data_IF_119538132158
#
_entry.id   IF_119538132158
#
_cell.length_a   1.000
_cell.length_b   1.000
_cell.length_c   1.000
_cell.angle_alpha   90.00
_cell.angle_beta   90.00
_cell.angle_gamma   90.00
#
_symmetry.space_group_name_H-M   'P 1'
#
loop_
_entity.id
_entity.type
_entity.pdbx_description
1 polymer ?
#
# COMPACT_ATOMS: atom_id res chain seq x y z
N UNK A 1 -29.76 -96.08 -33.96
CA UNK A 1 -29.32 -95.25 -35.08
C UNK A 1 -28.73 -94.60 -33.87
N UNK A 2 -27.30 -94.72 -33.40
CA UNK A 2 -26.43 -94.71 -34.23
C UNK A 2 -26.16 -93.31 -34.98
N UNK A 3 -24.97 -92.89 -34.24
CA UNK A 3 -23.72 -92.52 -34.74
C UNK A 3 -23.37 -91.82 -36.29
N UNK A 4 -22.46 -90.59 -36.28
CA UNK A 4 -21.35 -90.03 -35.64
C UNK A 4 -20.77 -89.88 -36.95
N UNK A 5 -19.76 -88.38 -36.68
CA UNK A 5 -18.36 -88.05 -37.67
C UNK A 5 -18.65 -87.63 -38.78
N UNK A 6 -18.07 -86.52 -39.61
CA UNK A 6 -16.52 -86.56 -39.85
C UNK A 6 -16.36 -84.97 -40.62
N UNK A 7 -15.37 -84.50 -40.27
CA UNK A 7 -14.60 -83.57 -41.14
C UNK A 7 -14.83 -83.07 -42.14
N UNK A 8 -14.21 -81.86 -42.42
CA UNK A 8 -12.82 -81.00 -42.52
C UNK A 8 -12.59 -80.09 -43.50
N UNK A 9 -11.99 -79.06 -43.12
CA UNK A 9 -10.88 -77.98 -43.91
C UNK A 9 -11.25 -77.02 -44.52
N UNK A 10 -11.42 -75.63 -44.44
CA UNK A 10 -10.56 -74.31 -44.78
C UNK A 10 -11.50 -73.65 -43.85
N UNK A 11 -10.37 -72.37 -43.51
CA UNK A 11 -9.40 -71.87 -43.98
C UNK A 11 -8.21 -71.44 -42.80
N UNK A 12 -6.94 -71.61 -42.77
CA UNK A 12 -6.22 -70.81 -42.08
C UNK A 12 -5.99 -69.32 -42.63
N UNK A 13 -6.10 -68.84 -41.08
CA UNK A 13 -5.38 -67.21 -41.10
C UNK A 13 -5.81 -66.66 -40.11
N UNK A 14 -5.73 -66.66 -39.02
CA UNK A 14 -4.32 -65.56 -37.80
C UNK A 14 -4.75 -65.68 -36.49
N UNK A 15 -3.86 -66.40 -35.90
CA UNK A 15 -3.01 -66.22 -34.35
C UNK A 15 -2.21 -65.93 -34.15
N UNK A 16 -1.83 -64.55 -34.20
CA UNK A 16 -1.31 -63.83 -33.77
C UNK A 16 -1.83 -62.39 -33.34
N UNK A 17 -2.41 -61.64 -32.08
CA UNK A 17 -2.13 -60.29 -31.71
C UNK A 17 -2.10 -60.32 -30.13
N UNK A 18 -0.82 -60.32 -29.97
CA UNK A 18 -0.78 -60.33 -28.03
C UNK A 18 -1.22 -59.45 -27.64
N UNK A 19 -1.38 -59.84 -26.22
CA UNK A 19 -1.55 -58.34 -25.20
C UNK A 19 -0.68 -57.89 -24.54
N UNK A 20 0.03 -56.80 -25.27
CA UNK A 20 1.10 -55.96 -24.71
C UNK A 20 0.20 -54.69 -24.41
N UNK A 21 0.95 -54.37 -23.48
CA UNK A 21 0.44 -53.40 -22.47
C UNK A 21 0.98 -51.74 -23.10
N UNK A 22 0.32 -50.92 -22.61
CA UNK A 22 0.82 -49.65 -21.62
C UNK A 22 1.21 -48.31 -22.51
N UNK A 23 0.81 -47.09 -22.36
CA UNK A 23 1.41 -46.38 -22.49
C UNK A 23 1.02 -45.37 -23.97
N UNK A 24 -0.37 -44.95 -24.40
CA UNK A 24 -0.58 -44.04 -25.30
C UNK A 24 -0.30 -42.37 -24.09
N UNK A 25 0.40 -41.62 -24.64
CA UNK A 25 0.23 -40.74 -23.87
C UNK A 25 -0.49 -39.45 -24.60
N UNK A 26 -1.73 -39.36 -23.57
CA UNK A 26 -2.77 -38.65 -23.96
C UNK A 26 -2.76 -37.30 -23.41
N UNK A 27 -2.79 -36.76 -25.16
CA UNK A 27 -2.17 -35.36 -25.40
C UNK A 27 -3.54 -34.56 -25.19
N UNK A 28 -3.47 -34.03 -23.87
CA UNK A 28 -4.34 -33.02 -22.96
C UNK A 28 -4.40 -31.47 -23.85
N UNK A 29 -5.38 -30.54 -24.39
CA UNK A 29 -5.33 -29.73 -24.98
C UNK A 29 -4.14 -28.58 -24.06
N UNK A 30 -3.41 -28.57 -24.29
CA UNK A 30 -2.48 -27.13 -23.83
C UNK A 30 -3.60 -26.03 -24.16
N UNK A 31 -4.33 -25.67 -23.03
CA UNK A 31 -4.82 -24.20 -22.54
C UNK A 31 -3.50 -23.39 -22.87
N UNK A 32 -3.20 -22.88 -24.12
CA UNK A 32 -2.25 -21.66 -24.25
C UNK A 32 -3.40 -20.05 -23.83
N UNK A 33 -2.76 -20.15 -22.49
CA UNK A 33 -3.06 -19.00 -21.71
C UNK A 33 -1.95 -18.06 -22.86
N UNK A 34 -3.67 -16.82 -23.54
CA UNK A 34 -2.78 -15.13 -24.06
C UNK A 34 -1.94 -14.75 -23.20
N UNK A 35 -0.72 -14.03 -23.72
CA UNK A 35 0.17 -13.74 -22.94
C UNK A 35 -0.80 -13.06 -22.29
N UNK A 36 -0.81 -12.57 -21.10
CA UNK A 36 -1.14 -11.63 -19.96
C UNK A 36 -0.83 -10.19 -20.88
N UNK A 37 -2.18 -9.13 -20.86
CA UNK A 37 -1.36 -8.04 -21.65
C UNK A 37 -0.43 -7.32 -20.77
N UNK A 38 0.47 -6.81 -21.43
CA UNK A 38 1.81 -6.30 -21.05
C UNK A 38 1.07 -5.22 -19.55
N UNK A 39 1.88 -5.67 -18.57
CA UNK A 39 1.11 -4.86 -17.56
C UNK A 39 1.48 -3.08 -17.54
N UNK A 40 0.51 -2.74 -17.72
CA UNK A 40 0.80 -1.22 -17.85
C UNK A 40 2.14 -0.40 -16.98
N UNK A 41 3.01 -0.10 -16.98
CA UNK A 41 4.00 0.08 -16.18
C UNK A 41 3.60 0.75 -15.12
N UNK A 42 3.22 -0.20 -13.84
CA UNK A 42 2.89 0.69 -12.74
C UNK A 42 3.87 1.91 -12.53
N UNK A 43 2.83 3.01 -12.28
CA UNK A 43 3.27 4.62 -11.63
C UNK A 43 4.48 4.04 -10.53
N UNK A 44 5.81 4.02 -10.70
CA UNK A 44 6.69 4.31 -9.63
C UNK A 44 6.51 4.98 -8.49
N UNK A 45 6.52 4.58 -7.63
CA UNK A 45 6.16 5.41 -6.45
C UNK A 45 7.32 5.52 -5.55
N UNK A 46 7.54 6.76 -5.89
CA UNK A 46 8.68 7.11 -5.18
C UNK A 46 8.46 8.75 -4.89
N UNK A 47 9.37 9.21 -3.91
CA UNK A 47 9.48 10.42 -3.97
C UNK A 47 10.05 11.21 -4.78
N UNK A 48 9.69 12.72 -5.27
CA UNK A 48 10.14 14.00 -5.55
C UNK A 48 10.80 14.63 -4.35
N UNK A 49 11.47 15.53 -4.89
CA UNK A 49 12.44 16.55 -3.55
C UNK A 49 10.50 17.22 -2.54
N UNK A 50 10.90 17.38 -1.73
CA UNK A 50 10.23 17.81 -0.64
C UNK A 50 10.88 18.76 0.76
N UNK A 51 10.09 19.90 0.89
CA UNK A 51 10.38 20.63 1.77
C UNK A 51 10.01 20.74 2.99
N UNK A 52 10.70 21.23 3.39
CA UNK A 52 10.94 20.88 5.40
C UNK A 52 11.15 21.87 6.17
N UNK A 53 10.23 22.31 6.95
CA UNK A 53 10.36 23.56 7.43
C UNK A 53 9.86 23.32 9.45
N UNK A 54 10.07 24.70 10.21
CA UNK A 54 9.93 24.61 11.51
C UNK A 54 10.67 23.58 12.13
N UNK A 55 11.03 23.89 13.45
CA UNK A 55 11.51 22.93 14.49
C UNK A 55 10.41 23.26 16.14
N UNK A 56 9.72 22.75 16.03
CA UNK A 56 9.11 23.09 17.39
C UNK A 56 8.75 22.57 18.46
N UNK A 57 9.26 22.87 19.89
CA UNK A 57 8.86 22.26 20.78
C UNK A 57 7.76 21.92 21.34
N UNK A 58 6.29 22.66 21.16
CA UNK A 58 5.13 22.71 21.49
C UNK A 58 4.35 21.91 19.90
N UNK A 59 3.64 21.17 20.15
CA UNK A 59 3.20 20.78 18.41
C UNK A 59 1.89 21.31 17.77
N UNK A 60 1.18 22.03 18.67
CA UNK A 60 0.14 23.22 18.69
C UNK A 60 1.01 24.33 17.62
N UNK A 61 1.91 24.63 17.76
CA UNK A 61 2.67 25.53 16.47
C UNK A 61 2.93 24.78 15.46
N UNK A 62 3.25 23.39 15.34
CA UNK A 62 3.50 22.86 14.17
C UNK A 62 2.01 22.67 13.75
N UNK A 63 0.74 22.58 14.06
CA UNK A 63 -0.09 22.44 13.44
C UNK A 63 -0.73 23.69 13.03
N UNK A 64 -0.52 24.52 13.69
CA UNK A 64 -1.11 26.09 12.90
C UNK A 64 -0.14 26.47 11.96
N UNK A 65 1.38 26.24 11.40
CA UNK A 65 1.91 26.04 10.40
C UNK A 65 1.14 25.51 9.16
N UNK A 66 0.90 24.31 10.01
CA UNK A 66 0.11 23.19 8.94
C UNK A 66 -0.39 23.34 8.28
N UNK A 67 -1.81 23.96 9.29
CA UNK A 67 -3.06 25.14 8.47
C UNK A 67 -2.93 26.12 7.77
N UNK A 68 -1.68 26.93 8.24
CA UNK A 68 -1.32 28.20 7.52
C UNK A 68 -1.00 27.49 6.00
N UNK A 69 -0.06 26.30 5.68
CA UNK A 69 0.13 25.51 4.58
C UNK A 69 -1.23 25.48 3.91
N UNK A 70 -2.29 24.81 4.62
CA UNK A 70 -3.20 24.24 4.01
C UNK A 70 -4.06 25.21 3.21
N UNK A 71 -4.32 26.14 3.89
CA UNK A 71 -4.97 27.88 3.60
C UNK A 71 -4.65 27.93 1.84
N UNK A 72 -3.41 27.74 2.05
CA UNK A 72 -2.75 27.97 0.34
C UNK A 72 -2.56 26.70 -0.41
N UNK A 73 -3.30 25.82 -0.46
CA UNK A 73 -3.84 24.49 -0.93
C UNK A 73 -2.42 23.85 -1.39
N UNK A 74 -1.50 24.08 -0.10
CA UNK A 74 -0.52 23.17 0.44
C UNK A 74 -0.35 21.86 1.02
N UNK A 75 0.27 20.73 0.42
CA UNK A 75 -0.24 19.41 1.02
C UNK A 75 0.91 19.60 2.09
N UNK A 76 0.95 19.42 2.86
CA UNK A 76 1.82 19.49 4.49
C UNK A 76 1.50 18.07 5.52
N UNK A 77 2.37 17.79 6.44
CA UNK A 77 1.85 17.30 7.59
C UNK A 77 3.40 17.89 8.56
N UNK A 78 2.55 17.46 9.33
CA UNK A 78 3.44 17.61 10.85
C UNK A 78 3.93 16.00 11.22
N UNK A 79 4.90 16.47 12.29
CA UNK A 79 5.56 14.53 12.62
C UNK A 79 6.07 14.70 14.00
N UNK A 80 6.95 14.52 14.76
CA UNK A 80 7.77 14.14 15.64
C UNK A 80 9.13 13.40 14.94
N UNK A 81 10.23 14.58 14.80
CA UNK A 81 11.35 13.99 14.37
C UNK A 81 12.06 12.94 15.81
N UNK A 82 13.23 12.42 15.60
CA UNK A 82 13.98 11.86 16.69
C UNK A 82 14.46 12.99 17.81
N UNK A 83 14.80 14.13 17.35
CA UNK A 83 15.50 15.54 18.50
C UNK A 83 14.60 15.51 19.21
N UNK A 84 12.89 14.81 19.38
CA UNK A 84 12.12 15.42 20.13
C UNK A 84 10.90 16.37 19.43
N UNK A 85 11.63 17.56 18.56
CA UNK A 85 11.34 18.17 17.76
C UNK A 85 9.76 18.16 16.52
N UNK A 86 8.64 18.83 16.77
CA UNK A 86 8.11 18.88 15.49
C UNK A 86 8.16 19.60 14.53
N UNK A 87 8.49 18.77 13.14
CA UNK A 87 9.07 19.84 11.89
C UNK A 87 7.65 19.11 11.36
N UNK A 88 7.16 20.04 9.89
CA UNK A 88 6.34 20.20 9.27
C UNK A 88 7.23 19.87 7.57
N UNK A 89 6.51 19.19 6.49
CA UNK A 89 6.76 18.56 5.61
C UNK A 89 6.02 18.74 4.22
N UNK A 90 6.19 19.40 3.22
CA UNK A 90 4.98 19.51 2.48
C UNK A 90 5.78 19.37 1.02
N UNK A 91 5.11 18.95 -0.21
CA UNK A 91 5.56 18.76 -1.56
C UNK A 91 6.23 16.98 -1.59
N UNK A 92 6.08 16.94 -3.09
CA UNK A 92 6.95 15.99 -3.67
C UNK A 92 7.17 16.72 -5.26
N UNK A 93 8.17 17.26 -4.79
CA UNK A 93 8.40 18.08 -6.64
C UNK A 93 9.13 17.45 -7.51
N UNK A 94 9.03 17.16 -8.88
CA UNK A 94 9.90 16.93 -9.44
C UNK A 94 11.25 16.86 -9.49
N UNK A 95 11.90 18.56 -9.11
CA UNK A 95 13.17 18.86 -9.12
C UNK A 95 13.50 19.55 -7.68
N UNK A 96 14.61 20.05 -7.92
CA UNK A 96 14.66 20.71 -6.67
C UNK A 96 14.71 22.31 -7.24
N UNK A 97 15.09 22.64 -8.31
CA UNK A 97 14.27 23.87 -8.71
C UNK A 97 12.73 24.35 -8.34
N UNK A 98 12.00 23.33 -8.79
CA UNK A 98 10.21 23.79 -8.37
C UNK A 98 10.23 23.56 -6.83
N UNK A 99 10.76 22.93 -6.00
CA UNK A 99 10.97 22.80 -4.26
C UNK A 99 11.17 23.81 -4.31
N UNK A 100 12.08 24.52 -4.35
CA UNK A 100 13.02 25.82 -3.92
C UNK A 100 12.05 27.24 -4.33
N UNK A 101 11.50 27.15 -5.68
CA UNK A 101 10.85 28.57 -6.09
C UNK A 101 9.41 28.72 -5.18
N UNK A 102 8.69 27.14 -4.91
CA UNK A 102 7.60 26.73 -3.85
C UNK A 102 8.20 27.88 -2.74
N UNK A 103 9.03 27.12 -2.16
CA UNK A 103 9.57 27.58 -0.91
C UNK A 103 9.70 28.88 -0.83
N UNK A 104 10.69 29.69 -1.53
CA UNK A 104 10.59 31.32 -1.82
C UNK A 104 9.36 31.90 -1.78
N UNK A 105 8.81 31.97 -2.37
CA UNK A 105 7.18 32.36 -2.40
C UNK A 105 6.63 31.86 -1.32
N UNK A 106 6.59 31.21 -0.31
CA UNK A 106 5.74 31.11 0.60
C UNK A 106 6.91 31.57 2.09
N UNK A 107 7.72 32.11 1.51
CA UNK A 107 9.39 32.87 2.75
C UNK A 107 8.89 34.18 2.13
N UNK A 108 8.74 34.81 1.28
CA UNK A 108 8.28 36.06 0.61
C UNK A 108 7.21 36.66 1.19
N UNK A 109 5.84 35.51 1.57
CA UNK A 109 4.44 35.65 1.95
C UNK A 109 4.18 36.05 3.24
N UNK A 110 5.60 35.54 4.13
CA UNK A 110 6.06 35.67 5.39
C UNK A 110 5.46 34.07 6.13
N UNK A 111 5.28 33.05 5.36
CA UNK A 111 4.10 31.82 5.36
C UNK A 111 5.48 30.79 6.14
N UNK A 112 6.43 30.61 5.77
CA UNK A 112 7.83 29.94 6.00
C UNK A 112 9.02 30.82 6.67
N UNK A 113 9.79 30.60 7.37
CA UNK A 113 11.16 31.13 7.56
C UNK A 113 12.20 30.42 7.07
N UNK A 114 12.84 29.33 7.96
CA UNK A 114 13.33 28.70 7.76
C UNK A 114 13.42 27.43 6.59
N UNK A 115 14.13 27.31 5.40
CA UNK A 115 13.87 25.69 5.08
C UNK A 115 14.62 24.86 4.66
N UNK A 116 14.49 23.47 4.56
CA UNK A 116 15.20 22.85 4.15
C UNK A 116 14.88 21.62 3.44
N UNK A 117 15.51 21.55 1.92
CA UNK A 117 14.81 20.83 0.74
C UNK A 117 15.62 19.21 0.92
N UNK A 118 14.48 18.29 0.83
CA UNK A 118 15.00 16.94 1.02
C UNK A 118 14.44 16.24 -0.48
N UNK A 119 15.86 15.59 -0.77
CA UNK A 119 16.41 15.35 -2.01
C UNK A 119 15.97 13.70 -2.05
N UNK A 120 15.16 13.25 -3.19
CA UNK A 120 14.71 11.76 -3.46
C UNK A 120 15.83 10.65 -3.27
N UNK A 121 17.00 10.81 -3.79
CA UNK A 121 18.12 10.09 -3.67
C UNK A 121 18.70 9.12 -2.92
N UNK A 122 18.42 9.43 -1.93
CA UNK A 122 18.92 8.85 -0.80
C UNK A 122 17.50 7.41 -0.47
N UNK A 123 16.60 7.22 -0.88
CA UNK A 123 15.51 6.00 -0.82
C UNK A 123 15.55 4.90 -1.57
N UNK A 124 16.54 4.80 -2.87
CA UNK A 124 16.45 4.06 -3.69
C UNK A 124 17.09 2.83 -3.55
N UNK A 125 18.34 2.27 -2.45
CA UNK A 125 18.58 1.37 -2.23
C UNK A 125 18.20 0.67 -1.24
N UNK A 126 16.60 0.73 -0.96
CA UNK A 126 15.82 -0.27 0.13
C UNK A 126 14.91 -0.89 -0.99
N UNK A 127 14.80 -0.80 -2.44
CA UNK A 127 13.56 -1.48 -2.81
C UNK A 127 14.66 -2.73 -3.82
N UNK A 128 16.12 -2.70 -4.09
CA UNK A 128 16.85 -3.83 -4.56
C UNK A 128 16.88 -4.83 -4.13
N UNK A 129 16.56 -5.46 -2.51
CA UNK A 129 16.62 -6.43 -2.13
C UNK A 129 16.01 -6.82 -1.18
N UNK A 130 15.12 -8.38 -0.41
CA UNK A 130 14.53 -8.17 -0.07
C UNK A 130 14.63 -8.32 1.63
N UNK A 131 16.02 -8.16 1.87
CA UNK A 131 16.67 -7.50 3.15
C UNK A 131 16.26 -6.13 3.31
N UNK A 132 16.30 -5.38 2.27
CA UNK A 132 16.70 -4.14 1.93
C UNK A 132 14.90 -3.82 2.45
N UNK A 133 13.83 -5.02 1.55
CA UNK A 133 12.05 -4.59 1.72
C UNK A 133 11.82 -4.45 2.74
N UNK A 134 12.37 -5.50 4.00
CA UNK A 134 12.17 -5.89 5.28
C UNK A 134 12.67 -4.52 6.54
N UNK A 135 13.53 -4.14 5.97
CA UNK A 135 14.26 -3.06 6.80
C UNK A 135 13.69 -1.60 6.41
N UNK A 136 12.58 -1.34 5.28
CA UNK A 136 12.12 -0.99 4.73
C UNK A 136 10.61 -0.90 5.39
N UNK A 137 10.23 -1.84 5.82
CA UNK A 137 8.54 -2.23 6.22
C UNK A 137 9.20 -1.92 7.61
N UNK A 138 10.22 -2.61 8.13
CA UNK A 138 10.10 -1.96 10.11
C UNK A 138 10.31 -0.65 10.43
N UNK A 139 11.01 0.00 9.41
CA UNK A 139 11.20 1.20 9.45
C UNK A 139 9.73 2.04 9.23
N UNK A 140 9.11 1.98 8.18
CA UNK A 140 7.42 2.33 8.13
C UNK A 140 6.65 2.01 9.14
N UNK A 141 6.62 1.06 9.94
CA UNK A 141 6.07 0.18 11.19
C UNK A 141 6.67 1.67 11.94
N UNK A 142 7.56 1.95 12.37
CA UNK A 142 8.51 2.76 13.27
C UNK A 142 7.98 4.30 13.18
N UNK A 143 8.15 4.44 12.00
CA UNK A 143 7.36 6.21 11.65
C UNK A 143 5.86 5.93 11.96
N UNK A 144 4.95 5.12 11.88
CA UNK A 144 3.99 4.97 12.18
C UNK A 144 3.63 4.83 13.81
N UNK A 145 4.75 4.22 14.36
CA UNK A 145 4.54 4.67 16.02
C UNK A 145 5.12 5.77 16.17
N UNK A 146 5.71 6.60 15.32
CA UNK A 146 6.62 7.83 16.46
C UNK A 146 4.76 9.20 15.84
N UNK A 147 3.51 8.45 15.31
CA UNK A 147 2.44 9.24 14.94
C UNK A 147 1.46 8.89 16.08
N UNK A 148 1.66 7.45 16.90
CA UNK A 148 0.90 7.99 18.52
C UNK A 148 0.55 8.66 19.02
N UNK A 149 -0.98 8.41 19.23
CA UNK A 149 -1.03 10.26 20.26
C UNK A 149 -1.01 11.63 19.52
N UNK A 150 -0.44 12.00 18.52
CA UNK A 150 -0.93 12.86 18.02
C UNK A 150 -2.41 12.64 17.47
N UNK A 151 -3.32 14.36 17.62
CA UNK A 151 -4.34 14.22 17.33
C UNK A 151 -4.93 14.02 16.02
N UNK A 152 -5.73 13.20 15.90
CA UNK A 152 -6.04 13.05 14.23
C UNK A 152 -6.41 14.51 14.18
N UNK A 153 -5.70 14.69 12.92
CA UNK A 153 -6.21 15.62 11.81
C UNK A 153 -4.85 16.24 10.62
N UNK A 154 -5.16 15.72 9.18
CA UNK A 154 -4.98 16.52 8.40
C UNK A 154 -5.58 15.97 7.24
N UNK A 155 -6.86 17.06 6.80
CA UNK A 155 -7.65 17.74 5.79
C UNK A 155 -8.95 16.98 5.05
N UNK A 156 -10.04 16.84 5.40
CA UNK A 156 -10.98 16.26 4.86
C UNK A 156 -11.67 17.31 4.17
N UNK A 157 -12.41 16.82 3.20
CA UNK A 157 -13.33 17.65 2.47
C UNK A 157 -14.81 17.60 2.23
N UNK A 158 -15.40 17.57 3.11
CA UNK A 158 -16.99 17.55 3.51
C UNK A 158 -17.14 16.90 5.01
N UNK A 159 -18.84 17.45 5.56
CA UNK A 159 -19.10 16.37 6.20
C UNK A 159 -19.96 15.30 6.18
N UNK A 160 -19.46 15.09 4.52
CA UNK A 160 -19.76 13.41 4.04
C UNK A 160 -18.77 12.50 4.23
N UNK A 161 -17.60 12.95 3.96
CA UNK A 161 -16.12 12.57 3.50
C UNK A 161 -15.46 12.31 4.55
N UNK A 162 -15.35 13.20 5.41
CA UNK A 162 -14.33 14.00 6.47
C UNK A 162 -12.60 12.83 6.30
N UNK A 163 -11.53 13.05 6.10
CA UNK A 163 -10.64 12.35 6.29
C UNK A 163 -9.12 12.80 6.11
N UNK A 164 -8.46 11.82 7.06
CA UNK A 164 -7.13 11.82 8.06
C UNK A 164 -6.52 10.61 8.64
N UNK A 165 -7.22 9.14 7.93
CA UNK A 165 -6.50 7.89 7.82
C UNK A 165 -5.75 8.02 6.66
N UNK A 166 -5.65 8.52 5.23
CA UNK A 166 -4.96 8.52 4.40
C UNK A 166 -4.26 9.55 4.45
N UNK A 167 -4.21 10.31 5.07
CA UNK A 167 -3.15 11.54 5.46
C UNK A 167 -2.40 10.72 5.91
N UNK A 168 -2.45 10.06 6.93
CA UNK A 168 -1.67 9.66 8.08
C UNK A 168 -0.74 8.54 6.93
N UNK A 169 -1.73 7.38 6.20
CA UNK A 169 -0.93 6.72 5.74
C UNK A 169 0.43 6.90 4.86
N UNK A 170 0.01 8.36 3.81
CA UNK A 170 0.15 9.19 3.06
C UNK A 170 1.73 9.22 3.74
N UNK A 171 1.41 10.35 4.57
CA UNK A 171 2.80 10.93 5.99
C UNK A 171 4.24 9.89 5.83
N UNK A 172 3.35 8.43 6.82
CA UNK A 172 4.51 7.90 7.11
C UNK A 172 5.55 7.11 5.76
N UNK A 173 4.54 6.77 4.63
CA UNK A 173 4.78 6.58 3.99
C UNK A 173 6.13 7.28 3.13
N UNK A 174 5.55 9.05 2.55
CA UNK A 174 6.77 9.74 2.23
C UNK A 174 7.64 9.78 3.27
N UNK A 175 7.69 9.77 4.83
CA UNK A 175 8.40 9.65 5.33
C UNK A 175 9.69 8.52 5.20
N UNK A 176 9.52 7.70 4.30
CA UNK A 176 10.00 6.87 4.30
C UNK A 176 10.54 6.11 2.63
N UNK A 177 10.41 6.82 1.74
CA UNK A 177 10.84 7.07 0.50
C UNK A 177 9.86 7.03 -0.65
N UNK A 178 8.67 6.90 -0.33
CA UNK A 178 7.40 6.21 -1.15
C UNK A 178 6.03 7.72 -1.04
N UNK A 179 5.64 7.81 -2.21
CA UNK A 179 4.52 8.25 -2.21
C UNK A 179 3.49 8.04 -1.81
N UNK A 180 2.67 8.19 -1.72
CA UNK A 180 1.01 7.70 -1.85
C UNK A 180 0.19 8.66 -2.08
N UNK A 181 -0.79 8.14 -3.00
CA UNK A 181 -2.23 9.14 -3.26
C UNK A 181 -2.51 9.57 -2.13
N UNK A 182 -3.61 10.70 -1.92
CA UNK A 182 -4.04 10.91 -0.73
C UNK A 182 -5.16 10.32 -0.62
N UNK A 183 -6.48 10.12 -0.81
CA UNK A 183 -7.21 9.50 -0.19
C UNK A 183 -7.08 7.92 -0.47
N UNK A 184 -7.92 7.43 0.74
CA UNK A 184 -7.61 6.18 0.82
C UNK A 184 -8.54 5.29 -0.30
N UNK A 185 -9.57 6.13 -1.56
CA UNK A 185 -10.21 5.24 -2.38
C UNK A 185 -8.60 4.60 -3.09
N UNK A 186 -7.67 5.96 -3.93
CA UNK A 186 -6.82 5.65 -4.94
C UNK A 186 -5.86 5.08 -4.11
N UNK A 187 -5.21 4.59 -2.96
CA UNK A 187 -4.36 4.02 -2.10
C UNK A 187 -5.03 2.38 -2.85
N UNK A 188 -6.62 2.44 -2.33
CA UNK A 188 -6.95 1.36 -2.70
C UNK A 188 -6.73 0.96 -3.74
N UNK A 189 -6.82 1.61 -4.91
CA UNK A 189 -6.79 1.16 -6.39
C UNK A 189 -5.51 0.83 -7.07
N UNK A 190 -4.89 1.89 -6.58
CA UNK A 190 -3.30 1.87 -7.24
C UNK A 190 -3.29 0.62 -6.23
N UNK A 191 -2.80 0.00 -5.13
CA UNK A 191 -2.12 -0.98 -4.23
C UNK A 191 -2.03 -2.24 -5.10
N UNK A 192 -1.15 -2.80 -4.32
CA UNK A 192 -1.29 -4.59 -4.96
C UNK A 192 -1.96 -5.51 -4.37
N UNK A 193 -3.29 -5.78 -4.54
CA UNK A 193 -3.86 -6.69 -3.60
C UNK A 193 -3.10 -8.04 -2.85
N UNK A 194 -3.18 -8.13 -1.96
CA UNK A 194 -2.62 -9.18 -0.71
C UNK A 194 -3.77 -10.19 -0.18
N UNK A 195 -3.36 -11.46 0.16
CA UNK A 195 -4.68 -12.02 1.01
C UNK A 195 -3.83 -11.69 2.33
N UNK A 196 -5.33 -11.81 3.28
CA UNK A 196 -5.19 -11.44 4.72
C UNK A 196 -3.99 -12.16 4.96
N UNK A 197 -3.81 -13.43 4.81
CA UNK A 197 -2.90 -14.64 5.38
C UNK A 197 -1.83 -14.05 5.22
N UNK A 198 -0.99 -13.21 4.42
CA UNK A 198 -0.31 -13.00 3.73
C UNK A 198 0.62 -11.71 3.63
N UNK A 199 -0.03 -10.56 4.59
CA UNK A 199 0.19 -9.58 4.99
C UNK A 199 1.29 -9.21 5.92
N UNK A 200 2.06 -8.35 5.99
CA UNK A 200 3.58 -7.56 5.96
C UNK A 200 2.96 -6.82 6.97
N UNK A 201 4.00 -6.41 7.65
CA UNK A 201 3.99 -4.90 8.26
C UNK A 201 4.35 -4.01 7.51
N UNK A 202 3.50 -3.06 7.54
CA UNK A 202 4.02 -1.73 6.70
C UNK A 202 2.96 -1.79 5.19
N UNK A 203 2.71 -3.03 5.44
CA UNK A 203 0.68 -3.44 4.51
C UNK A 203 0.12 -2.36 4.93
N UNK A 204 -1.05 -1.89 3.78
CA UNK A 204 -2.17 -1.10 4.34
C UNK A 204 -3.30 -1.65 4.39
N UNK A 205 -4.18 -2.00 5.31
CA UNK A 205 -5.78 -2.40 5.39
C UNK A 205 -6.53 -1.73 5.68
N UNK A 206 -8.02 -2.03 4.69
CA UNK A 206 -8.74 -0.85 4.03
C UNK A 206 -10.00 -1.32 4.11
N UNK A 207 -11.01 -0.48 5.32
CA UNK A 207 -12.30 -0.65 5.61
C UNK A 207 -13.38 0.49 5.00
N UNK A 208 -14.21 -0.35 5.00
CA UNK A 208 -15.76 0.71 4.62
C UNK A 208 -16.17 0.84 5.97
N UNK A 209 -16.01 1.93 6.64
CA UNK A 209 -16.71 2.41 8.05
C UNK A 209 -17.62 3.23 7.49
N UNK A 210 -18.53 3.93 6.45
CA UNK A 210 -18.99 4.87 5.87
C UNK A 210 -20.12 4.09 5.40
N UNK A 211 -21.19 4.55 4.91
CA UNK A 211 -22.69 4.32 4.43
C UNK A 211 -22.47 3.36 2.76
N UNK A 212 -22.33 1.88 2.70
CA UNK A 212 -21.45 1.09 1.76
C UNK A 212 -20.64 0.32 1.54
N UNK A 213 -20.20 -0.43 0.55
CA UNK A 213 -19.08 -1.38 0.56
C UNK A 213 -18.05 -0.76 0.24
N UNK A 214 -18.25 0.28 -0.04
CA UNK A 214 -16.60 1.12 -0.17
C UNK A 214 -15.76 1.78 0.61
N UNK A 215 -14.48 1.71 0.28
CA UNK A 215 -13.03 1.91 0.75
C UNK A 215 -13.23 3.82 1.43
N UNK A 216 -13.55 3.75 2.72
CA UNK A 216 -13.45 4.59 3.68
C UNK A 216 -12.85 5.05 4.59
N UNK A 217 -12.20 3.89 5.04
CA UNK A 217 -10.89 3.82 5.89
C UNK A 217 -9.90 3.40 5.75
N UNK A 218 -8.82 3.62 5.94
CA UNK A 218 -6.98 3.07 5.82
C UNK A 218 -6.17 2.54 7.11
N UNK A 219 -5.85 2.00 7.09
CA UNK A 219 -4.64 1.87 8.41
C UNK A 219 -3.20 1.19 7.70
N UNK A 220 -1.96 1.05 8.47
CA UNK A 220 -1.03 0.59 8.36
C UNK A 220 -0.51 -0.81 8.98
N UNK A 221 -0.62 -1.67 8.82
CA UNK A 221 -0.43 -3.07 9.30
C UNK A 221 0.67 -3.12 10.13
N UNK A 222 0.46 -3.47 11.15
CA UNK A 222 2.28 -3.41 12.19
C UNK A 222 2.55 -5.15 12.53
N UNK A 223 1.81 -6.23 12.47
CA UNK A 223 1.59 -7.38 12.47
C UNK A 223 0.72 -7.59 14.37
N UNK A 224 0.41 -9.01 14.06
CA UNK A 224 0.10 -9.24 15.25
C UNK A 224 -1.32 -9.34 15.37
N UNK A 225 -1.98 -9.27 14.24
CA UNK A 225 -3.40 -9.00 13.94
C UNK A 225 -3.71 -7.02 14.61
N UNK A 226 -2.74 -6.53 14.44
CA UNK A 226 -2.92 -4.95 15.03
C UNK A 226 -2.53 -4.47 13.71
N UNK A 227 -3.23 -3.06 13.57
CA UNK A 227 -2.80 -1.80 12.88
C UNK A 227 -2.61 -0.21 13.40
N UNK A 228 -1.94 0.67 12.97
CA UNK A 228 -2.24 2.04 13.73
C UNK A 228 -2.94 2.57 12.33
N UNK A 229 -3.92 3.66 12.83
CA UNK A 229 -4.72 4.33 12.24
C UNK A 229 -4.63 5.70 12.85
N UNK A 230 -5.42 6.84 11.79
CA UNK A 230 -6.17 7.56 12.44
C UNK A 230 -7.24 7.56 12.58
N UNK A 231 -8.11 7.72 13.73
CA UNK A 231 -9.42 7.01 13.94
C UNK A 231 -10.49 8.05 13.84
N UNK A 232 -10.50 9.20 13.10
CA UNK A 232 -11.63 10.12 12.92
C UNK A 232 -11.57 11.23 14.09
N UNK A 233 -12.24 11.94 13.84
CA UNK A 233 -12.32 13.72 14.32
C UNK A 233 -12.35 13.42 16.14
N UNK A 234 -11.91 14.46 16.50
CA UNK A 234 -11.59 14.20 18.09
C UNK A 234 -11.06 13.47 18.72
N UNK A 235 -10.51 12.05 17.82
CA UNK A 235 -9.34 11.02 18.30
C UNK A 235 -7.74 11.70 18.34
N UNK A 236 -6.99 10.62 18.45
CA UNK A 236 -5.99 10.35 18.22
C UNK A 236 -5.25 9.16 17.63
N UNK A 237 -4.13 9.44 17.27
CA UNK A 237 -3.82 8.33 16.07
C UNK A 237 -3.07 7.10 17.16
N UNK A 238 -3.84 5.76 17.25
CA UNK A 238 -3.50 5.16 18.00
C UNK A 238 -3.48 3.59 17.35
N UNK A 239 -3.14 2.58 17.93
CA UNK A 239 -3.58 0.85 17.71
C UNK A 239 -4.60 0.55 17.76
N UNK A 240 -5.37 -0.17 16.75
CA UNK A 240 -6.13 -1.13 17.30
C UNK A 240 -6.17 -2.56 16.59
N UNK A 241 -7.07 -3.40 16.82
CA UNK A 241 -6.85 -5.16 16.33
C UNK A 241 -7.72 -5.40 15.05
N UNK A 242 -7.89 -6.11 14.36
CA UNK A 242 -8.68 -6.75 13.45
C UNK A 242 -9.69 -7.32 13.52
N UNK A 243 -9.25 -8.26 14.65
CA UNK A 243 -10.47 -9.10 14.97
C UNK A 243 -11.00 -8.21 16.23
N UNK A 244 -11.36 -7.15 16.16
CA UNK A 244 -11.98 -6.64 16.88
C UNK A 244 -13.50 -6.80 16.53
N UNK A 245 -14.95 -6.59 16.67
CA UNK A 245 -16.24 -6.79 16.15
C UNK A 245 -16.18 -5.83 15.25
N UNK A 246 -16.02 -4.74 15.44
CA UNK A 246 -15.98 -3.42 13.98
C UNK A 246 -15.21 -3.00 12.92
N UNK A 247 -13.80 -3.89 13.16
CA UNK A 247 -12.97 -3.67 12.25
C UNK A 247 -13.21 -4.94 11.37
N UNK A 248 -13.19 -5.76 11.97
CA UNK A 248 -14.00 -7.55 11.58
C UNK A 248 -15.07 -7.24 10.45
N UNK A 249 -16.02 -6.78 11.11
CA UNK A 249 -17.13 -6.41 9.82
C UNK A 249 -17.04 -5.38 9.06
N UNK A 250 -16.03 -4.42 9.21
CA UNK A 250 -15.61 -3.44 8.29
C UNK A 250 -14.59 -3.70 7.00
N UNK A 251 -13.98 -4.72 7.36
CA UNK A 251 -12.59 -5.01 6.83
C UNK A 251 -13.12 -5.18 5.36
N UNK A 252 -12.63 -4.33 4.16
CA UNK A 252 -12.56 -4.63 2.51
C UNK A 252 -11.41 -5.36 2.46
N UNK A 253 -10.35 -5.14 2.82
CA UNK A 253 -8.37 -6.41 2.35
C UNK A 253 -8.01 -5.20 2.54
N UNK A 254 -6.63 -5.93 2.14
CA UNK A 254 -5.30 -5.32 2.67
C UNK A 254 -4.65 -5.23 1.27
N UNK A 255 -3.73 -4.32 0.51
CA UNK A 255 -2.97 -3.78 -0.22
C UNK A 255 -1.37 -3.73 0.51
N UNK A 256 -0.43 -3.97 -0.80
CA UNK A 256 1.18 -3.98 -0.58
C UNK A 256 1.22 -2.54 -1.62
N UNK A 257 2.51 -2.42 -1.16
CA UNK A 257 3.04 -1.08 -1.96
C UNK A 257 5.04 -1.58 -2.11
N UNK A 258 5.10 -2.76 -1.25
CA UNK A 258 7.14 -2.96 -1.09
C UNK A 258 6.73 -4.32 -1.00
#
# INVERSE_FOLDING_TARGET
MAERFTRSHLCFLTILLAVLALLLPSCAPSHRQSPLPPQARRPEIRLGYSVQVGAFSKVENAIRLTHALQAHDIWAFYFRDPSGLYKVRFGNFPSYSLASRKALLLQQKGIIKKVFIISPKSFVRYLSDEKGKARLRERIVKTAYSFIGLPYQWGGTSPKSGFDCSGFTMAVYQLNGLNLPRSSFQQWKLGIPIPLRDMRKGDLVFFATSRGRTVSHVGIYVGGNRFIHAPGKGKRIKTDRLDNSYFRSHLVGAKKYI
#
